data_IF_020336786005
#
_entry.id   IF_020336786005
#
_cell.length_a   1.000
_cell.length_b   1.000
_cell.length_c   1.000
_cell.angle_alpha   90.00
_cell.angle_beta   90.00
_cell.angle_gamma   90.00
#
_symmetry.space_group_name_H-M   'P 1'
#
loop_
_entity.id
_entity.type
_entity.pdbx_description
1 polymer ?
#
# COMPACT_ATOMS: atom_id res chain seq x y z
N UNK A 1 -10.64 3.45 -5.15
CA UNK A 1 -9.29 3.86 -4.50
C UNK A 1 -8.48 3.91 -4.44
N UNK A 2 -7.88 5.25 -4.17
CA UNK A 2 -5.99 5.33 -4.42
C UNK A 2 -5.69 5.29 -2.98
N UNK A 3 -4.15 4.05 -2.85
CA UNK A 3 -3.81 4.08 -1.91
C UNK A 3 -2.31 4.88 -2.14
N UNK A 4 -2.10 5.50 -1.45
CA UNK A 4 -0.59 6.46 -1.70
C UNK A 4 0.21 6.74 -0.42
N UNK A 5 1.31 6.30 -0.74
CA UNK A 5 2.01 6.72 1.39
C UNK A 5 3.08 5.31 0.89
N UNK A 6 3.60 5.60 2.35
CA UNK A 6 4.75 4.55 2.77
C UNK A 6 4.42 3.13 3.87
N UNK A 7 3.95 2.04 3.32
CA UNK A 7 3.93 1.30 3.73
C UNK A 7 4.99 0.83 4.94
N UNK A 8 4.84 -0.34 6.33
CA UNK A 8 5.98 -0.73 6.89
C UNK A 8 6.28 -2.06 5.88
N UNK A 9 5.44 -2.88 5.81
CA UNK A 9 6.10 -3.83 5.10
C UNK A 9 4.79 -4.66 4.03
N UNK A 10 5.24 -5.78 3.41
CA UNK A 10 4.23 -5.82 1.77
C UNK A 10 2.96 -6.80 2.94
N UNK A 11 3.09 -7.26 4.24
CA UNK A 11 1.84 -8.14 5.00
C UNK A 11 0.13 -7.00 4.99
N UNK A 12 1.39 -5.46 5.75
CA UNK A 12 0.19 -4.47 6.07
C UNK A 12 -0.72 -4.06 4.22
N UNK A 13 0.46 -3.67 3.29
CA UNK A 13 -0.38 -3.32 2.35
C UNK A 13 -1.23 -4.77 1.78
N UNK A 14 -1.40 -6.19 1.89
CA UNK A 14 -1.82 -6.66 1.45
C UNK A 14 -3.70 -6.76 2.79
N UNK A 15 -3.23 -6.42 3.49
CA UNK A 15 -4.23 -6.24 4.83
C UNK A 15 -5.54 -5.35 4.27
N UNK A 16 -4.55 -4.22 3.89
CA UNK A 16 -5.23 -2.48 3.62
C UNK A 16 -5.36 -3.47 2.15
N UNK A 17 -5.42 -3.36 1.41
CA UNK A 17 -5.90 -4.16 -0.03
C UNK A 17 -6.77 -4.92 0.38
N UNK A 18 -7.41 -6.05 0.94
CA UNK A 18 -8.10 -6.79 1.01
C UNK A 18 -9.12 -6.48 1.55
N UNK A 19 -9.08 -5.45 2.57
CA UNK A 19 -9.91 -4.90 3.44
C UNK A 19 -10.58 -3.67 2.60
N UNK A 20 -9.90 -3.04 1.62
CA UNK A 20 -10.05 -2.28 0.78
C UNK A 20 -11.25 -3.00 -0.38
N UNK A 21 -10.95 -3.91 -0.71
CA UNK A 21 -11.52 -4.65 -2.16
C UNK A 21 -12.88 -5.20 -1.33
N UNK A 22 -12.84 -5.84 0.16
CA UNK A 22 -14.37 -5.81 0.61
C UNK A 22 -15.41 -5.38 0.46
N UNK A 23 -14.78 -3.43 0.48
CA UNK A 23 -16.06 -2.25 0.81
C UNK A 23 -17.10 -2.75 -0.49
N UNK A 24 -18.16 -2.97 -0.47
CA UNK A 24 -19.51 -2.85 -1.50
C UNK A 24 -19.20 -1.41 -2.10
N UNK A 25 -19.31 -1.72 -3.81
CA UNK A 25 -19.37 -0.68 -4.75
C UNK A 25 -17.66 -0.58 -4.96
N UNK A 26 -16.32 -0.63 -4.63
CA UNK A 26 -15.36 -0.79 -4.58
C UNK A 26 -15.17 -1.67 -6.36
N UNK A 27 -15.00 -0.76 -7.39
CA UNK A 27 -14.62 -1.13 -8.47
C UNK A 27 -13.24 -1.16 -8.59
N UNK A 28 -12.36 -0.33 -8.41
CA UNK A 28 -10.32 -0.73 -8.09
C UNK A 28 -10.03 0.17 -7.07
N UNK A 29 -9.10 -0.54 -6.84
CA UNK A 29 -7.96 -0.63 -5.54
C UNK A 29 -6.69 0.16 -6.70
N UNK A 30 -6.24 1.23 -6.40
CA UNK A 30 -4.76 1.69 -7.10
C UNK A 30 -3.52 1.58 -5.69
N UNK A 31 -2.75 1.40 -5.90
CA UNK A 31 -1.96 1.64 -4.33
C UNK A 31 -0.60 1.98 -5.53
N UNK A 32 -0.25 3.14 -5.14
CA UNK A 32 1.20 3.99 -4.59
C UNK A 32 1.76 3.68 -3.58
N UNK A 33 2.24 2.23 -3.23
CA UNK A 33 2.87 2.70 -1.98
C UNK A 33 4.20 2.05 -2.23
N UNK A 34 5.28 2.95 -1.42
CA UNK A 34 6.45 2.38 -1.22
C UNK A 34 6.93 1.53 0.19
N UNK A 35 7.46 0.58 0.05
CA UNK A 35 8.07 -0.06 1.38
C UNK A 35 9.16 0.50 1.87
N UNK A 36 8.91 0.61 3.25
CA UNK A 36 10.23 0.93 4.10
C UNK A 36 11.22 0.20 4.02
N UNK A 37 10.85 -1.19 3.52
CA UNK A 37 12.01 -1.78 3.50
C UNK A 37 12.67 -2.33 2.06
N UNK A 38 12.34 -1.38 1.23
CA UNK A 38 12.87 -1.41 0.04
C UNK A 38 13.89 -0.68 -0.40
N UNK A 39 14.75 -1.88 -0.42
CA UNK A 39 16.44 -1.80 -0.77
C UNK A 39 16.99 -0.41 -1.46
N UNK A 40 16.26 -0.02 -2.28
CA UNK A 40 15.98 1.27 -3.42
C UNK A 40 15.71 2.29 -2.46
N UNK A 41 15.04 2.52 -1.34
CA UNK A 41 14.99 3.64 -0.35
C UNK A 41 16.64 3.78 0.11
N UNK A 42 17.24 4.98 -0.31
CA UNK A 42 17.77 5.74 -0.16
C UNK A 42 17.32 6.23 1.37
N UNK A 43 18.15 6.11 2.59
CA UNK A 43 18.08 6.91 3.77
C UNK A 43 18.04 8.44 3.23
N UNK A 44 17.13 9.46 3.49
CA UNK A 44 17.26 10.95 3.35
C UNK A 44 18.64 11.67 4.13
N UNK A 45 18.71 12.15 3.12
CA UNK A 45 19.98 12.95 4.25
C UNK A 45 20.24 13.21 5.79
#
# INVERSE_FOLDING_TARGET
>A
IYLAGIAQDQQELDKVITHARRIKYVKKVISHILLKSDPNRKPGP
#
